data_IF_519388871473
#
_entry.id   IF_519388871473
#
_cell.length_a   1.000
_cell.length_b   1.000
_cell.length_c   1.000
_cell.angle_alpha   90.00
_cell.angle_beta   90.00
_cell.angle_gamma   90.00
#
_symmetry.space_group_name_H-M   'P 1'
#
loop_
_entity.id
_entity.type
_entity.pdbx_description
1 polymer ?
#
# COMPACT_ATOMS: atom_id res chain seq x y z
N UNK A 1 -19.83 33.84 41.94
CA UNK A 1 -20.59 33.19 41.08
C UNK A 1 -19.86 32.62 39.53
N UNK A 2 -19.65 33.84 38.72
CA UNK A 2 -19.06 33.59 37.53
C UNK A 2 -17.91 33.56 36.90
N UNK A 3 -17.14 33.42 38.23
CA UNK A 3 -15.34 32.76 38.15
C UNK A 3 -15.65 31.28 38.08
N UNK A 4 -16.51 30.62 38.45
CA UNK A 4 -16.65 29.01 39.17
C UNK A 4 -16.99 28.58 37.56
N UNK A 5 -17.98 29.14 37.65
CA UNK A 5 -18.94 28.45 36.05
C UNK A 5 -17.66 28.84 34.57
N UNK A 6 -16.97 29.49 34.52
CA UNK A 6 -16.04 29.82 33.82
C UNK A 6 -14.63 28.61 33.85
N UNK A 7 -14.40 28.24 34.83
CA UNK A 7 -13.37 27.74 35.65
C UNK A 7 -13.91 26.39 35.24
N UNK A 8 -15.15 25.39 35.39
CA UNK A 8 -15.81 24.70 35.03
C UNK A 8 -15.70 24.44 33.54
N UNK A 9 -16.17 25.31 32.59
CA UNK A 9 -16.07 25.41 31.20
C UNK A 9 -14.68 25.47 30.53
N UNK A 10 -13.66 25.67 31.05
CA UNK A 10 -12.64 25.51 30.77
C UNK A 10 -12.06 24.12 31.10
N UNK A 11 -12.40 23.71 32.20
CA UNK A 11 -12.11 22.13 32.65
C UNK A 11 -12.90 21.22 31.37
N UNK A 12 -14.27 21.42 30.95
CA UNK A 12 -15.03 20.75 30.56
C UNK A 12 -14.48 21.00 28.95
N UNK A 13 -13.85 21.85 28.08
CA UNK A 13 -13.28 22.01 27.24
C UNK A 13 -12.04 21.07 27.19
N UNK A 14 -11.00 21.06 28.17
CA UNK A 14 -9.74 20.56 28.09
C UNK A 14 -10.19 19.01 27.86
N UNK A 15 -10.82 18.21 29.07
CA UNK A 15 -11.40 16.71 29.21
C UNK A 15 -11.79 16.32 27.62
N UNK A 16 -12.56 17.65 26.53
CA UNK A 16 -13.15 16.96 25.37
C UNK A 16 -11.99 16.96 24.65
N UNK A 17 -10.82 17.89 24.22
CA UNK A 17 -10.27 17.98 23.72
C UNK A 17 -8.87 16.60 23.87
N UNK A 18 -8.90 16.81 25.05
CA UNK A 18 -8.48 15.12 25.48
C UNK A 18 -8.93 13.74 25.02
N UNK A 19 -10.31 14.09 25.14
CA UNK A 19 -11.16 12.58 24.63
C UNK A 19 -10.98 12.74 22.66
N UNK A 20 -11.31 13.70 22.11
CA UNK A 20 -11.13 13.95 20.72
C UNK A 20 -9.56 13.78 20.07
N UNK A 21 -8.54 13.88 21.23
CA UNK A 21 -7.41 13.35 20.83
C UNK A 21 -7.13 11.81 20.58
N UNK A 22 -7.58 11.07 21.06
CA UNK A 22 -7.72 9.90 21.83
C UNK A 22 -8.09 9.15 20.70
N UNK A 23 -9.28 9.83 20.52
CA UNK A 23 -10.23 9.23 19.36
C UNK A 23 -9.86 9.27 17.79
N UNK A 24 -8.80 10.42 17.89
CA UNK A 24 -8.40 10.43 16.69
C UNK A 24 -7.22 9.30 16.56
N UNK A 25 -6.81 9.44 17.20
CA UNK A 25 -5.27 8.41 17.94
C UNK A 25 -5.79 7.19 17.58
N UNK A 26 -6.25 6.39 17.73
CA UNK A 26 -7.60 5.33 17.26
C UNK A 26 -7.92 5.17 16.17
N UNK A 27 -8.93 6.25 15.51
CA UNK A 27 -8.91 6.33 14.37
C UNK A 27 -7.66 5.92 13.25
N UNK A 28 -6.58 7.03 13.45
CA UNK A 28 -5.25 7.04 12.96
C UNK A 28 -4.64 5.35 13.23
N UNK A 29 -4.65 4.84 14.12
CA UNK A 29 -4.24 3.42 14.17
C UNK A 29 -5.07 1.74 13.14
N UNK A 30 -6.41 2.20 13.39
CA UNK A 30 -7.30 1.64 12.16
C UNK A 30 -7.03 2.03 11.14
N UNK A 31 -6.98 3.24 10.36
CA UNK A 31 -6.69 3.43 9.48
C UNK A 31 -5.22 2.83 8.74
N UNK A 32 -4.19 3.39 9.70
CA UNK A 32 -2.31 2.74 9.45
C UNK A 32 -3.12 1.16 9.28
N UNK A 33 -3.30 -0.01 9.97
CA UNK A 33 -3.80 -0.95 9.91
C UNK A 33 -4.35 -1.41 8.76
N UNK A 34 -5.46 -0.63 8.38
CA UNK A 34 -6.17 -0.94 6.68
C UNK A 34 -5.60 -0.92 5.64
N UNK A 35 -4.46 0.33 5.82
CA UNK A 35 -3.89 0.88 4.58
C UNK A 35 -3.14 0.12 4.60
N UNK A 36 -1.81 -0.49 5.61
CA UNK A 36 -0.65 -1.42 5.65
C UNK A 36 -1.62 -2.98 4.88
N UNK A 37 -2.80 -3.07 5.13
CA UNK A 37 -3.22 -4.44 4.70
C UNK A 37 -3.60 -4.41 3.53
N UNK A 38 -4.40 -2.98 2.71
CA UNK A 38 -4.30 -2.79 1.46
C UNK A 38 -3.13 -2.95 0.59
N UNK A 39 -2.54 -2.40 0.59
CA UNK A 39 -0.87 -1.63 0.34
C UNK A 39 -0.11 -3.54 0.23
N UNK A 40 -0.15 -3.98 1.10
CA UNK A 40 0.50 -5.42 1.08
C UNK A 40 -0.09 -6.27 0.27
N UNK A 41 -1.80 -6.30 0.26
CA UNK A 41 -2.26 -7.13 -0.98
C UNK A 41 -2.23 -6.83 -2.06
N UNK A 42 -2.19 -5.30 -2.50
CA UNK A 42 -1.95 -5.06 -3.67
C UNK A 42 -0.48 -5.25 -4.04
N UNK A 43 0.76 -5.31 -3.05
CA UNK A 43 2.01 -5.56 -3.71
C UNK A 43 1.68 -7.18 -3.91
N UNK A 44 0.88 -8.05 -3.36
CA UNK A 44 0.91 -9.16 -3.88
C UNK A 44 0.09 -9.25 -5.21
N UNK A 45 -0.39 -8.76 -5.44
CA UNK A 45 -1.32 -8.70 -7.06
C UNK A 45 -0.50 -8.19 -7.46
N UNK A 46 0.34 -7.24 -7.48
CA UNK A 46 1.51 -6.34 -8.55
C UNK A 46 2.79 -7.23 -8.53
N UNK A 47 2.97 -7.98 -8.32
CA UNK A 47 4.32 -9.11 -8.09
C UNK A 47 3.58 -10.45 -8.57
N UNK A 48 2.54 -10.62 -8.49
CA UNK A 48 1.63 -11.83 -9.50
C UNK A 48 2.03 -11.69 -11.18
N UNK A 49 1.49 -10.22 -11.11
CA UNK A 49 1.27 -9.83 -12.41
C UNK A 49 2.15 -9.64 -12.92
N UNK A 50 3.35 -8.91 -12.87
CA UNK A 50 4.96 -8.86 -12.78
C UNK A 50 5.30 -9.96 -13.26
N UNK A 51 5.28 -11.21 -12.25
CA UNK A 51 5.80 -12.68 -12.83
C UNK A 51 4.94 -12.89 -14.14
N UNK A 52 3.71 -13.17 -14.58
CA UNK A 52 2.47 -13.36 -15.20
C UNK A 52 3.37 -13.14 -16.78
N UNK A 53 3.76 -11.60 -16.55
CA UNK A 53 4.31 -10.57 -18.07
C UNK A 53 5.22 -10.63 -18.37
N UNK A 54 6.63 -11.16 -17.32
CA UNK A 54 7.66 -11.56 -17.68
C UNK A 54 8.22 -12.89 -18.19
N UNK A 55 6.63 -13.71 -17.77
CA UNK A 55 6.96 -15.31 -18.58
C UNK A 55 6.36 -14.97 -19.83
N UNK A 56 5.27 -14.17 -19.80
CA UNK A 56 4.36 -13.85 -21.26
C UNK A 56 5.47 -13.50 -21.88
N UNK A 57 6.39 -12.17 -21.84
CA UNK A 57 7.35 -11.60 -22.79
C UNK A 57 8.62 -12.54 -23.34
N UNK A 58 8.33 -13.64 -22.00
CA UNK A 58 9.63 -14.89 -22.80
C UNK A 58 9.35 -15.58 -23.83
N UNK A 59 7.90 -15.99 -23.59
CA UNK A 59 7.47 -16.85 -24.72
C UNK A 59 7.06 -16.14 -25.62
N UNK A 60 6.61 -14.98 -25.78
CA UNK A 60 6.40 -14.36 -27.26
C UNK A 60 8.36 -14.01 -27.48
N UNK A 61 9.22 -13.70 -26.70
CA UNK A 61 10.41 -13.82 -27.56
C UNK A 61 10.50 -14.93 -28.11
N UNK A 62 10.65 -15.96 -27.49
CA UNK A 62 10.93 -17.45 -28.23
C UNK A 62 9.83 -17.36 -29.48
N UNK A 63 8.65 -17.54 -29.85
CA UNK A 63 7.86 -17.31 -30.69
C UNK A 63 8.19 -16.27 -31.84
N UNK A 64 8.83 -14.89 -31.32
CA UNK A 64 9.20 -14.30 -32.29
C UNK A 64 10.72 -14.25 -32.96
N UNK A 65 11.34 -15.29 -32.47
CA UNK A 65 12.66 -16.20 -33.34
C UNK A 65 12.28 -17.45 -33.97
N UNK A 66 11.21 -17.95 -33.64
CA UNK A 66 10.27 -19.03 -34.44
C UNK A 66 9.96 -18.44 -35.45
N UNK A 67 9.18 -17.43 -35.29
CA UNK A 67 8.48 -16.44 -36.32
C UNK A 67 9.31 -16.07 -37.50
N UNK A 68 10.57 -15.40 -36.97
CA UNK A 68 11.87 -14.89 -37.78
C UNK A 68 12.16 -16.26 -38.78
N UNK A 69 12.37 -17.33 -37.71
CA UNK A 69 13.30 -18.29 -39.08
C UNK A 69 11.91 -18.82 -39.88
N UNK A 70 10.88 -19.10 -40.05
CA UNK A 70 9.65 -19.28 -40.54
C UNK A 70 9.72 -18.49 -41.96
N UNK A 71 10.10 -17.15 -41.78
CA UNK A 71 9.80 -16.17 -42.31
C UNK A 71 10.53 -16.26 -43.40
N UNK A 72 11.80 -16.18 -42.97
CA UNK A 72 13.46 -16.74 -44.16
C UNK A 72 13.35 -17.83 -44.47
N UNK A 73 12.73 -19.26 -44.05
CA UNK A 73 12.60 -20.35 -44.36
C UNK A 73 11.84 -20.34 -45.86
N UNK A 74 10.24 -19.64 -45.61
CA UNK A 74 8.98 -19.49 -46.92
C UNK A 74 8.56 -18.25 -46.58
N UNK A 75 8.94 -17.36 -47.74
CA UNK A 75 9.21 -16.05 -47.39
C UNK A 75 7.29 -15.81 -48.14
N UNK A 76 6.52 -15.30 -47.39
CA UNK A 76 5.48 -15.16 -48.08
C UNK A 76 4.13 -14.60 -47.44
N UNK A 77 2.67 -14.05 -47.72
CA UNK A 77 2.04 -12.70 -46.57
C UNK A 77 1.94 -12.92 -45.63
N UNK A 78 1.50 -14.35 -45.72
CA UNK A 78 1.31 -15.50 -44.16
C UNK A 78 2.13 -15.09 -43.16
N UNK A 79 3.17 -15.61 -43.00
CA UNK A 79 4.62 -15.48 -42.45
C UNK A 79 4.76 -14.04 -41.93
N UNK A 80 4.63 -13.46 -42.38
CA UNK A 80 4.98 -11.80 -42.67
C UNK A 80 3.91 -11.46 -41.44
N UNK A 81 2.92 -11.50 -41.76
CA UNK A 81 1.50 -11.09 -40.90
C UNK A 81 1.60 -11.96 -39.70
N UNK A 82 2.10 -13.20 -39.57
CA UNK A 82 2.37 -13.60 -38.20
C UNK A 82 3.74 -13.05 -37.60
N UNK A 83 4.62 -13.06 -38.31
CA UNK A 83 5.43 -12.21 -37.32
C UNK A 83 5.35 -10.55 -36.93
N UNK A 84 4.38 -10.09 -37.77
CA UNK A 84 4.32 -8.79 -37.03
C UNK A 84 3.11 -8.89 -36.30
N UNK A 85 2.69 -9.75 -35.60
CA UNK A 85 1.34 -9.98 -35.18
C UNK A 85 2.12 -10.58 -33.54
N UNK A 86 3.09 -11.10 -33.84
CA UNK A 86 4.16 -10.99 -32.51
C UNK A 86 4.82 -10.29 -32.12
N UNK A 87 5.66 -9.42 -33.15
CA UNK A 87 6.11 -8.21 -32.25
C UNK A 87 5.45 -7.26 -31.96
N UNK A 88 4.11 -7.40 -32.41
CA UNK A 88 3.50 -5.99 -31.94
C UNK A 88 2.94 -6.18 -30.13
N UNK A 89 2.67 -7.78 -29.96
CA UNK A 89 1.66 -8.22 -29.06
C UNK A 89 3.17 -8.43 -28.04
N UNK A 90 4.45 -8.66 -28.50
CA UNK A 90 5.95 -8.66 -27.66
C UNK A 90 5.97 -7.20 -27.11
N UNK A 91 5.67 -6.00 -28.01
CA UNK A 91 5.75 -4.82 -27.81
C UNK A 91 4.97 -4.21 -26.77
N UNK A 92 3.99 -4.53 -26.88
CA UNK A 92 2.71 -4.44 -25.51
C UNK A 92 3.22 -4.43 -24.47
N UNK A 93 3.19 -5.97 -24.43
CA UNK A 93 3.48 -7.11 -23.22
C UNK A 93 4.71 -5.90 -22.46
N UNK A 94 5.80 -6.47 -23.11
CA UNK A 94 7.32 -5.37 -22.40
C UNK A 94 6.85 -3.72 -21.87
N UNK A 95 5.60 -3.36 -22.87
CA UNK A 95 5.13 -2.02 -22.28
C UNK A 95 4.38 -2.11 -20.82
N UNK A 96 3.66 -2.83 -20.63
CA UNK A 96 2.87 -3.49 -19.95
C UNK A 96 3.50 -3.84 -18.60
N UNK A 97 4.75 -4.26 -18.55
CA UNK A 97 5.93 -5.50 -17.87
C UNK A 97 6.26 -3.73 -17.21
N UNK A 98 7.25 -2.97 -17.78
CA UNK A 98 7.67 -1.76 -17.72
C UNK A 98 6.45 -1.26 -16.39
N UNK A 99 5.01 -0.77 -16.68
CA UNK A 99 4.67 -0.51 -16.04
C UNK A 99 3.95 -1.31 -14.68
N UNK A 100 4.18 -1.84 -14.96
CA UNK A 100 3.71 -3.21 -13.71
C UNK A 100 4.89 -3.18 -12.19
N UNK A 101 5.82 -3.14 -13.31
CA UNK A 101 7.11 -3.05 -12.22
C UNK A 101 7.64 -1.08 -11.83
N UNK A 102 6.55 -0.55 -12.68
CA UNK A 102 6.88 0.54 -11.73
C UNK A 102 5.74 0.66 -10.46
N UNK A 103 4.94 0.69 -10.88
CA UNK A 103 3.90 0.32 -9.88
C UNK A 103 3.94 -0.36 -8.88
N UNK A 104 4.88 -1.52 -8.92
CA UNK A 104 5.36 -2.52 -7.78
C UNK A 104 6.43 -1.71 -7.11
N UNK A 105 7.41 -0.79 -7.67
CA UNK A 105 8.00 -0.23 -6.56
C UNK A 105 7.54 1.19 -6.16
N UNK A 106 6.62 1.93 -6.79
CA UNK A 106 5.87 2.46 -6.21
C UNK A 106 5.33 2.35 -5.12
N UNK A 107 4.80 1.37 -5.36
CA UNK A 107 3.56 0.65 -3.56
C UNK A 107 4.83 0.07 -2.67
N UNK A 108 5.73 -0.54 -2.85
CA UNK A 108 6.77 -1.14 -2.10
C UNK A 108 7.20 0.37 -1.75
N UNK A 109 7.55 1.57 -1.92
CA UNK A 109 8.05 2.50 -1.53
C UNK A 109 7.01 3.27 -0.12
N UNK A 110 5.54 3.05 -0.76
CA UNK A 110 4.71 4.05 -0.13
C UNK A 110 4.20 2.84 1.23
N UNK A 111 4.52 1.55 1.00
CA UNK A 111 3.99 0.43 1.91
C UNK A 111 5.51 0.85 3.18
N UNK A 112 6.55 1.33 3.25
CA UNK A 112 7.57 1.35 3.96
C UNK A 112 6.95 2.59 4.48
N UNK A 113 6.75 4.03 4.09
CA UNK A 113 6.16 4.67 4.73
C UNK A 113 4.98 4.75 5.36
N UNK A 114 3.71 4.21 4.94
CA UNK A 114 2.99 3.43 5.95
C UNK A 114 3.10 3.13 6.78
N UNK A 115 3.89 1.55 7.11
CA UNK A 115 4.51 1.06 7.58
C UNK A 115 5.28 1.77 8.98
N UNK A 116 6.30 2.35 8.72
CA UNK A 116 6.56 3.59 10.08
C UNK A 116 5.80 4.22 10.81
N UNK A 117 4.67 4.84 9.80
CA UNK A 117 3.23 5.81 10.38
C UNK A 117 2.80 4.73 11.19
N UNK A 118 2.14 3.82 10.76
CA UNK A 118 1.16 2.38 11.91
C UNK A 118 2.08 2.38 13.27
N UNK A 119 3.24 2.02 12.99
CA UNK A 119 4.69 1.86 13.99
C UNK A 119 4.12 3.00 14.63
N UNK A 120 4.32 4.42 14.74
CA UNK A 120 4.51 5.40 15.17
C UNK A 120 2.93 5.49 16.11
N UNK A 121 1.97 5.17 15.26
CA UNK A 121 0.37 5.53 15.77
C UNK A 121 0.29 4.44 16.75
N UNK A 122 0.03 3.39 16.44
CA UNK A 122 0.68 1.89 17.56
C UNK A 122 1.54 2.04 18.90
N UNK A 123 2.80 2.58 18.53
CA UNK A 123 3.74 3.38 20.04
C UNK A 123 2.65 4.36 20.60
N UNK A 124 2.35 5.09 20.11
CA UNK A 124 1.85 6.15 21.36
C UNK A 124 0.30 5.77 21.55
N UNK A 125 -0.66 4.72 20.74
CA UNK A 125 -1.74 4.47 21.43
C UNK A 125 -1.12 3.54 23.03
N UNK A 126 -0.17 2.95 23.09
CA UNK A 126 0.62 1.68 23.53
C UNK A 126 0.95 2.71 25.23
N UNK A 127 1.71 3.77 24.75
CA UNK A 127 2.11 4.81 25.34
C UNK A 127 1.14 5.01 26.67
N UNK A 128 0.15 5.64 25.77
CA UNK A 128 -1.68 6.78 26.45
C UNK A 128 -2.00 5.34 26.73
N UNK A 129 -1.40 3.90 26.71
CA UNK A 129 -2.93 3.25 27.57
C UNK A 129 -1.93 3.12 28.64
N UNK A 130 -1.13 3.30 28.86
CA UNK A 130 0.36 2.61 29.84
C UNK A 130 -0.03 3.92 30.87
N UNK A 131 -0.08 5.17 30.29
CA UNK A 131 -0.35 6.55 30.98
C UNK A 131 -2.28 6.05 31.67
N UNK A 132 -2.29 5.72 31.09
CA UNK A 132 -4.35 5.41 31.79
C UNK A 132 -4.31 4.75 32.87
N UNK A 133 -3.08 3.61 32.49
CA UNK A 133 -3.54 2.57 33.62
C UNK A 133 -2.79 2.90 34.57
N UNK A 134 -1.39 3.87 34.88
CA UNK A 134 -1.20 4.29 35.95
C UNK A 134 -1.59 5.41 36.43
N UNK A 135 -2.66 6.46 35.32
CA UNK A 135 -3.37 7.22 36.45
C UNK A 135 -4.54 6.26 37.33
N UNK A 136 -5.02 5.67 36.81
CA UNK A 136 -5.62 5.18 37.02
C UNK A 136 -5.77 4.41 38.36
N UNK A 137 -4.40 3.51 38.36
CA UNK A 137 -4.04 3.16 39.71
C UNK A 137 -3.42 4.40 40.95
N UNK A 138 -3.11 5.28 40.17
CA UNK A 138 -2.99 6.39 41.32
C UNK A 138 -4.39 7.11 41.64
N UNK A 139 -5.32 7.13 41.21
CA UNK A 139 -6.65 7.01 41.73
C UNK A 139 -7.03 6.12 42.64
N UNK A 140 -6.55 4.90 42.35
CA UNK A 140 -7.38 3.74 43.15
C UNK A 140 -6.39 3.97 44.56
N UNK A 141 -5.58 4.41 44.50
CA UNK A 141 -4.49 4.21 46.09
C UNK A 141 -4.65 5.66 46.52
N UNK A 142 -5.28 7.14 46.03
CA UNK A 142 -6.15 7.51 46.81
C UNK A 142 -7.80 7.34 47.29
N UNK A 143 -8.15 6.54 47.39
CA UNK A 143 -9.54 6.13 47.85
C UNK A 143 -9.62 5.15 48.81
#
# INVERSE_FOLDING_TARGET
MAKSKRAIAKTEAVTKNIEAALASLETACVAGDHAVAKRSKDGKSLAAATKRLSRKSAILSKRKRLSAKRAKAAPGGETRKALRAVVKELKTTRSQLIKARAAKGANAVELVTLKAAQRRANAYAKAIAQAERSLGKGQRATQ
#
